data_IF_294491781144
#
_entry.id   IF_294491781144
#
_cell.length_a   1.000
_cell.length_b   1.000
_cell.length_c   1.000
_cell.angle_alpha   90.00
_cell.angle_beta   90.00
_cell.angle_gamma   90.00
#
_symmetry.space_group_name_H-M   'P 1'
#
loop_
_entity.id
_entity.type
_entity.pdbx_description
1 polymer ?
#
# COMPACT_ATOMS: atom_id res chain seq x y z
N UNK A 1 15.46 -25.55 9.25
CA UNK A 1 14.33 -25.62 8.59
C UNK A 1 13.44 -25.00 9.60
N UNK A 2 13.55 -24.20 9.86
CA UNK A 2 12.10 -23.17 11.08
C UNK A 2 12.20 -21.92 10.90
N UNK A 3 10.99 -21.66 10.39
CA UNK A 3 10.61 -20.29 9.76
C UNK A 3 9.07 -19.87 10.19
N UNK A 4 8.89 -19.64 11.55
CA UNK A 4 7.56 -19.45 11.64
C UNK A 4 6.97 -17.91 11.38
N UNK A 5 6.90 -18.04 10.26
CA UNK A 5 6.11 -16.73 9.30
C UNK A 5 4.95 -17.01 9.36
N UNK A 6 3.98 -15.70 10.40
CA UNK A 6 2.34 -15.73 10.65
C UNK A 6 1.66 -16.08 9.31
N UNK A 7 1.06 -17.09 9.79
CA UNK A 7 0.26 -18.08 7.94
C UNK A 7 -0.85 -16.83 7.80
N UNK A 8 -0.12 -15.98 7.56
CA UNK A 8 -1.19 -15.19 5.97
C UNK A 8 -2.16 -15.88 5.90
N UNK A 9 -3.75 -16.38 5.95
CA UNK A 9 -4.34 -16.92 5.67
C UNK A 9 -4.85 -15.92 4.28
N UNK A 10 -4.22 -16.38 3.04
CA UNK A 10 -4.05 -16.03 1.61
C UNK A 10 -4.41 -16.55 0.96
N UNK A 11 -5.25 -17.12 -0.70
CA UNK A 11 -5.44 -17.78 -1.27
C UNK A 11 -4.27 -17.00 -2.97
N UNK A 12 -3.39 -17.83 -2.62
CA UNK A 12 -2.42 -17.04 -3.81
C UNK A 12 -1.78 -18.20 -5.00
N UNK A 13 -1.50 -17.96 -6.08
CA UNK A 13 -1.84 -18.30 -7.59
C UNK A 13 -0.52 -19.57 -7.41
N UNK A 14 -0.33 -20.46 -8.01
CA UNK A 14 0.65 -21.59 -7.71
C UNK A 14 2.06 -20.87 -8.73
N UNK A 15 3.37 -20.84 -8.52
CA UNK A 15 4.29 -20.49 -9.43
C UNK A 15 4.79 -19.24 -8.98
N UNK A 16 4.03 -18.38 -8.12
CA UNK A 16 4.45 -17.04 -7.85
C UNK A 16 5.18 -17.21 -6.38
N UNK A 17 6.22 -15.69 -5.87
CA UNK A 17 6.91 -15.66 -5.16
C UNK A 17 6.42 -14.86 -4.63
N UNK A 18 6.12 -14.21 -3.21
CA UNK A 18 6.12 -13.46 -2.37
C UNK A 18 6.69 -12.55 -1.89
N UNK A 19 6.74 -11.35 -2.23
CA UNK A 19 7.37 -10.08 -1.62
C UNK A 19 6.98 -9.08 -0.67
N UNK A 20 5.66 -9.02 -0.38
CA UNK A 20 5.63 -7.78 0.78
C UNK A 20 4.07 -8.26 1.53
N UNK A 21 3.70 -8.66 2.77
CA UNK A 21 1.95 -8.15 3.23
C UNK A 21 2.17 -7.03 3.85
N UNK A 22 0.73 -6.54 3.69
CA UNK A 22 -0.05 -5.71 4.83
C UNK A 22 -0.89 -5.85 5.14
N UNK A 23 -1.99 -4.95 5.93
CA UNK A 23 -3.11 -5.43 6.62
C UNK A 23 -4.30 -6.05 5.82
N UNK A 24 -4.40 -5.96 4.75
CA UNK A 24 -5.40 -6.02 3.32
C UNK A 24 -4.85 -7.15 2.96
N UNK A 25 -4.01 -7.74 2.77
CA UNK A 25 -3.33 -9.07 1.66
C UNK A 25 -1.92 -8.94 1.99
N UNK A 26 -1.52 -9.84 0.43
CA UNK A 26 0.27 -10.12 0.50
C UNK A 26 0.03 -9.56 -0.86
N UNK A 27 0.65 -9.39 -1.60
CA UNK A 27 1.41 -8.80 -2.96
C UNK A 27 2.81 -10.16 -3.61
N UNK A 28 2.47 -10.40 -4.81
CA UNK A 28 3.61 -11.62 -5.28
C UNK A 28 3.57 -11.40 -6.51
N UNK A 29 4.71 -11.79 -7.06
CA UNK A 29 5.52 -12.10 -8.15
C UNK A 29 5.11 -13.62 -9.24
N UNK A 30 5.10 -13.59 -10.28
CA UNK A 30 5.52 -14.55 -11.19
C UNK A 30 6.90 -15.14 -11.10
N UNK A 31 7.31 -16.36 -11.00
CA UNK A 31 9.09 -16.67 -11.12
C UNK A 31 8.93 -16.41 -12.77
N UNK A 32 10.00 -15.35 -13.49
CA UNK A 32 10.26 -15.22 -14.62
C UNK A 32 10.07 -13.69 -15.05
N UNK A 33 8.90 -13.04 -14.21
CA UNK A 33 7.98 -11.73 -14.73
C UNK A 33 7.95 -11.11 -13.72
N UNK A 34 8.84 -10.05 -13.73
CA UNK A 34 9.54 -8.71 -13.00
C UNK A 34 8.20 -8.07 -13.26
N UNK A 35 7.72 -7.60 -13.97
CA UNK A 35 6.82 -6.35 -14.73
C UNK A 35 5.39 -6.67 -14.25
N UNK A 36 5.39 -7.84 -13.78
CA UNK A 36 3.71 -8.10 -12.88
C UNK A 36 3.59 -8.63 -11.61
N UNK A 37 2.61 -7.86 -10.73
CA UNK A 37 2.60 -8.40 -9.55
C UNK A 37 1.01 -8.58 -9.54
N UNK A 38 0.46 -9.50 -8.30
CA UNK A 38 -0.77 -9.99 -8.14
C UNK A 38 -1.03 -9.52 -6.49
N UNK A 39 -2.25 -8.72 -6.34
CA UNK A 39 -2.46 -8.41 -4.97
C UNK A 39 -3.32 -8.87 -4.65
N UNK A 40 -3.22 -10.53 -3.91
CA UNK A 40 -4.08 -11.26 -3.14
C UNK A 40 -4.19 -10.30 -1.87
N UNK A 41 -6.27 -10.60 -1.75
CA UNK A 41 -7.05 -10.03 -0.65
C UNK A 41 -6.48 -11.29 0.75
N UNK A 42 -6.84 -10.99 2.10
CA UNK A 42 -6.73 -11.49 3.34
C UNK A 42 -8.29 -12.30 3.34
N UNK A 43 -8.01 -13.62 3.47
CA UNK A 43 -9.12 -14.56 3.62
C UNK A 43 -10.15 -13.86 4.90
N UNK A 44 -9.63 -12.17 5.86
CA UNK A 44 -10.82 -11.73 6.92
C UNK A 44 -11.83 -11.33 6.31
N UNK A 45 -12.98 -12.13 6.41
CA UNK A 45 -13.93 -11.49 5.85
C UNK A 45 -14.21 -9.98 6.69
N UNK A 46 -13.80 -9.58 7.45
CA UNK A 46 -14.05 -8.28 7.81
C UNK A 46 -13.24 -7.25 6.79
N UNK A 47 -11.91 -7.64 6.03
CA UNK A 47 -11.43 -6.82 5.13
C UNK A 47 -11.68 -7.17 3.45
N UNK A 48 -12.47 -8.34 3.14
CA UNK A 48 -12.74 -9.09 2.24
C UNK A 48 -13.45 -7.99 1.28
N UNK A 49 -14.35 -7.06 1.89
CA UNK A 49 -15.27 -5.18 0.78
C UNK A 49 -13.98 -4.66 0.42
N UNK A 50 -13.01 -4.60 1.10
CA UNK A 50 -11.75 -3.52 0.80
C UNK A 50 -11.20 -3.95 -0.50
N UNK A 51 -11.18 -5.43 -1.24
CA UNK A 51 -10.78 -5.72 -2.42
C UNK A 51 -11.83 -5.43 -3.16
N UNK A 52 -12.94 -5.86 -3.26
CA UNK A 52 -14.57 -5.68 -3.93
C UNK A 52 -14.53 -4.00 -4.77
N UNK A 53 -13.54 -3.20 -2.84
CA UNK A 53 -13.77 -1.56 -3.65
C UNK A 53 -12.72 -1.09 -4.70
N UNK A 54 -11.63 -1.83 -4.46
CA UNK A 54 -10.20 -1.57 -5.12
C UNK A 54 -10.61 -2.18 -6.83
N UNK A 55 -11.41 -3.05 -6.45
CA UNK A 55 -12.01 -3.98 -8.33
C UNK A 55 -12.65 -2.51 -8.83
N UNK A 56 -13.49 -2.05 -8.15
CA UNK A 56 -14.53 -1.10 -8.77
C UNK A 56 -13.70 0.18 -9.27
N UNK A 57 -12.77 0.05 -8.44
CA UNK A 57 -11.83 1.59 -8.70
C UNK A 57 -11.15 1.70 -10.30
N UNK A 58 -10.41 0.54 -9.87
CA UNK A 58 -9.46 0.44 -11.15
C UNK A 58 -10.58 -0.29 -12.37
N UNK A 59 -11.80 -0.29 -12.43
CA UNK A 59 -13.00 -0.63 -13.45
C UNK A 59 -13.14 0.42 -14.13
N UNK A 60 -13.52 1.87 -12.78
CA UNK A 60 -14.01 3.17 -13.23
C UNK A 60 -13.07 3.84 -13.65
N UNK A 61 -11.84 3.86 -13.50
CA UNK A 61 -10.86 4.52 -13.76
C UNK A 61 -10.01 4.37 -15.44
N UNK A 62 -10.15 2.76 -15.47
CA UNK A 62 -9.37 2.22 -16.58
C UNK A 62 -8.07 2.29 -16.64
N UNK A 63 -7.58 2.68 -18.07
CA UNK A 63 -6.36 2.53 -17.94
C UNK A 63 -5.89 4.30 -17.78
N UNK A 64 -4.75 5.28 -16.77
CA UNK A 64 -4.23 6.05 -17.19
C UNK A 64 -3.04 6.56 -16.59
N UNK A 65 -2.35 7.04 -17.45
CA UNK A 65 -0.93 7.27 -17.43
C UNK A 65 -0.04 7.09 -16.07
N UNK A 66 -0.92 8.15 -15.15
CA UNK A 66 -0.49 8.11 -13.70
C UNK A 66 -1.23 7.37 -12.40
N UNK A 67 -1.61 6.20 -13.21
CA UNK A 67 -1.78 5.46 -12.12
C UNK A 67 -1.43 3.84 -12.47
N UNK A 68 -0.99 2.86 -11.71
CA UNK A 68 -0.92 1.66 -11.86
C UNK A 68 -1.53 0.65 -12.54
N UNK A 69 -1.34 0.87 -13.93
CA UNK A 69 -2.17 -0.16 -14.95
C UNK A 69 -2.82 -1.70 -14.23
N UNK A 70 -3.84 -1.71 -13.99
CA UNK A 70 -4.53 -3.13 -13.65
C UNK A 70 -4.92 -3.65 -14.69
N UNK A 71 -4.14 -4.57 -14.99
CA UNK A 71 -3.68 -5.57 -15.73
C UNK A 71 -4.88 -6.93 -16.49
N UNK A 72 -5.55 -7.34 -15.17
CA UNK A 72 -6.35 -8.41 -14.84
C UNK A 72 -7.15 -8.02 -13.39
N UNK A 73 -8.17 -8.68 -13.33
CA UNK A 73 -8.46 -9.30 -11.90
C UNK A 73 -9.05 -10.44 -12.27
N UNK A 74 -8.83 -12.00 -11.36
CA UNK A 74 -9.50 -13.12 -11.41
C UNK A 74 -9.64 -13.46 -9.94
N UNK A 75 -9.79 -14.87 -9.75
CA UNK A 75 -10.10 -15.44 -8.68
C UNK A 75 -9.43 -15.46 -7.37
N UNK A 76 -8.19 -15.05 -7.58
CA UNK A 76 -6.75 -14.80 -6.73
C UNK A 76 -7.07 -13.45 -6.59
N UNK A 77 -7.40 -12.40 -7.00
CA UNK A 77 -7.24 -10.84 -6.20
C UNK A 77 -6.88 -9.92 -7.97
N UNK A 78 -5.90 -8.68 -7.75
CA UNK A 78 -6.15 -7.74 -8.61
C UNK A 78 -4.83 -7.58 -9.17
N UNK A 79 -4.11 -8.19 -10.40
CA UNK A 79 -2.89 -7.90 -11.33
C UNK A 79 -2.30 -6.60 -11.87
N UNK A 80 -1.67 -6.22 -11.14
CA UNK A 80 -0.77 -4.78 -11.67
C UNK A 80 0.37 -5.05 -12.59
N UNK A 81 0.98 -4.08 -12.90
CA UNK A 81 1.79 -3.73 -13.96
C UNK A 81 2.98 -3.67 -12.40
N UNK A 82 3.87 -3.65 -12.25
CA UNK A 82 5.23 -3.48 -11.45
C UNK A 82 5.75 -2.00 -11.69
N UNK A 83 5.86 -0.95 -9.89
CA UNK A 83 5.86 -0.04 -10.26
C UNK A 83 7.95 0.01 -10.64
N UNK A 84 8.35 -0.28 -11.18
CA UNK A 84 10.17 -0.58 -11.33
C UNK A 84 10.87 0.22 -10.25
N UNK A 85 10.85 1.44 -10.05
CA UNK A 85 11.29 2.29 -9.25
C UNK A 85 10.59 2.34 -7.38
N UNK A 86 9.66 1.17 -7.59
CA UNK A 86 9.25 1.65 -5.89
C UNK A 86 8.30 2.30 -5.63
N UNK A 87 8.04 2.53 -4.51
CA UNK A 87 7.43 4.08 -3.66
C UNK A 87 8.20 4.87 -3.54
N UNK A 88 7.79 6.14 -3.53
CA UNK A 88 8.54 7.85 -3.70
C UNK A 88 9.21 7.61 -1.99
N UNK A 89 8.98 6.96 -0.98
CA UNK A 89 9.27 6.39 0.50
C UNK A 89 10.61 5.80 0.06
N UNK A 90 10.70 5.02 -0.83
CA UNK A 90 11.66 4.23 -1.17
C UNK A 90 13.06 4.91 -1.59
N UNK A 91 12.36 5.91 -2.55
CA UNK A 91 13.64 6.78 -3.24
C UNK A 91 14.16 7.84 -2.35
N UNK A 92 13.33 8.19 -1.27
CA UNK A 92 14.00 9.43 -0.34
C UNK A 92 14.21 8.06 0.69
N UNK A 93 14.17 7.15 0.92
CA UNK A 93 15.22 6.00 1.86
C UNK A 93 16.77 6.08 1.24
N UNK A 94 16.63 5.71 0.09
CA UNK A 94 17.51 5.31 -0.87
C UNK A 94 18.20 6.89 -1.01
N UNK A 95 17.95 7.50 -1.65
CA UNK A 95 18.37 9.10 -2.06
C UNK A 95 18.70 10.46 -1.16
N UNK A 96 18.18 10.45 0.63
CA UNK A 96 18.55 11.11 1.44
C UNK A 96 19.28 10.13 2.30
N UNK A 97 20.86 9.88 2.55
CA UNK A 97 21.58 9.71 3.69
C UNK A 97 21.89 11.19 4.19
N UNK A 98 20.84 11.85 4.75
CA UNK A 98 20.98 12.85 5.78
C UNK A 98 20.88 11.62 6.83
N UNK A 99 21.03 11.31 7.69
CA UNK A 99 21.58 10.80 9.12
C UNK A 99 21.11 8.95 9.10
N UNK A 100 21.20 7.85 7.96
CA UNK A 100 21.16 6.12 8.02
C UNK A 100 20.02 5.56 8.83
N UNK A 101 18.62 6.22 9.14
CA UNK A 101 17.94 5.96 10.18
C UNK A 101 17.32 4.93 8.91
N UNK A 102 16.76 3.50 9.26
CA UNK A 102 15.78 2.97 8.26
C UNK A 102 14.29 3.75 8.60
N UNK A 103 13.42 3.92 7.61
CA UNK A 103 12.00 4.82 7.42
C UNK A 103 11.39 3.09 7.91
N UNK A 104 11.04 3.24 8.98
CA UNK A 104 9.55 2.52 9.54
C UNK A 104 8.33 2.77 9.86
N UNK A 105 7.85 3.18 8.29
CA UNK A 105 6.83 3.84 8.22
C UNK A 105 5.67 3.44 8.01
N UNK A 106 4.66 2.70 8.70
CA UNK A 106 3.28 3.00 8.70
C UNK A 106 2.52 3.95 8.31
N UNK A 107 2.13 3.78 7.37
CA UNK A 107 2.05 5.01 6.11
C UNK A 107 0.56 5.61 6.24
N UNK A 108 -0.35 5.35 7.02
CA UNK A 108 -1.65 5.61 7.35
C UNK A 108 -2.28 7.21 8.23
N UNK A 109 -1.47 6.84 9.70
CA UNK A 109 -2.05 7.79 10.69
C UNK A 109 -1.28 8.54 10.56
N UNK A 110 -0.72 9.18 10.06
CA UNK A 110 0.30 10.91 9.84
C UNK A 110 -0.59 12.06 8.37
N UNK A 111 -0.95 11.16 8.13
CA UNK A 111 -2.16 11.42 6.68
C UNK A 111 -2.93 11.63 6.28
N UNK A 112 -3.91 10.60 7.72
CA UNK A 112 -5.02 11.28 7.82
C UNK A 112 -5.40 12.53 8.22
N UNK A 113 -6.91 12.99 8.06
CA UNK A 113 -7.19 14.35 7.96
C UNK A 113 -7.21 13.66 9.95
N UNK A 114 -6.91 15.59 10.90
CA UNK A 114 -6.99 15.33 12.36
C UNK A 114 -8.90 15.23 12.83
N UNK A 115 -9.56 15.69 12.17
CA UNK A 115 -11.18 15.12 12.23
C UNK A 115 -11.34 14.41 12.03
N UNK A 116 -11.37 13.12 13.11
CA UNK A 116 -11.99 11.62 12.43
C UNK A 116 -13.34 11.37 11.58
N UNK A 117 -14.60 12.32 11.86
CA UNK A 117 -14.94 12.82 10.97
C UNK A 117 -15.17 12.95 9.55
N UNK A 118 -14.29 13.69 9.05
CA UNK A 118 -14.18 14.11 7.31
C UNK A 118 -13.53 12.62 7.37
N UNK A 119 -12.48 11.82 7.83
CA UNK A 119 -12.40 10.55 7.25
C UNK A 119 -13.06 8.98 7.32
N UNK A 120 -14.52 9.46 7.66
CA UNK A 120 -15.72 8.18 7.98
C UNK A 120 -16.02 8.20 6.71
N UNK A 121 -15.83 9.52 6.14
CA UNK A 121 -16.98 9.49 4.81
C UNK A 121 -15.41 10.15 3.94
N UNK A 122 -15.61 9.45 2.67
CA UNK A 122 -14.44 9.76 1.44
C UNK A 122 -14.79 11.15 1.37
N UNK A 123 -13.73 12.34 1.64
CA UNK A 123 -14.35 13.41 1.52
C UNK A 123 -12.92 14.22 0.15
N UNK A 124 -13.27 15.33 -0.61
CA UNK A 124 -12.42 15.95 -1.24
C UNK A 124 -11.51 16.35 -0.23
N UNK A 125 -11.84 16.43 0.97
CA UNK A 125 -11.16 17.70 2.10
C UNK A 125 -9.99 16.61 2.68
N UNK A 126 -10.19 15.24 3.21
CA UNK A 126 -9.15 14.12 3.22
C UNK A 126 -8.46 13.72 2.50
N UNK A 127 -8.39 13.84 1.33
CA UNK A 127 -7.65 13.80 -0.10
C UNK A 127 -6.71 14.97 -0.34
N UNK A 128 -7.36 15.87 -0.65
CA UNK A 128 -6.20 16.89 -0.18
C UNK A 128 -5.56 17.75 0.83
N UNK A 129 -5.81 17.00 2.40
CA UNK A 129 -5.07 17.05 3.66
C UNK A 129 -4.09 15.94 3.55
N UNK A 130 -4.24 14.74 2.61
CA UNK A 130 -2.90 13.99 2.62
C UNK A 130 -2.50 14.23 1.33
N UNK A 131 -2.67 14.80 0.50
CA UNK A 131 -1.85 15.49 -0.64
C UNK A 131 -0.93 17.02 0.00
N UNK A 132 -1.50 17.87 0.64
CA UNK A 132 -1.00 18.41 1.13
C UNK A 132 0.39 17.85 2.28
N UNK A 133 -0.12 16.98 3.02
CA UNK A 133 0.70 16.45 3.52
C UNK A 133 2.11 15.64 2.74
N UNK A 134 1.63 14.90 1.56
CA UNK A 134 2.47 14.48 1.06
C UNK A 134 3.49 15.32 0.30
N UNK A 135 3.04 16.84 -0.29
CA UNK A 135 3.94 17.58 -0.60
C UNK A 135 4.69 18.23 0.49
N UNK A 136 4.22 18.20 1.74
CA UNK A 136 5.21 18.58 3.26
C UNK A 136 6.41 17.52 3.22
N UNK A 137 5.84 16.40 3.11
CA UNK A 137 6.74 15.32 3.11
C UNK A 137 8.17 15.49 1.64
N UNK A 138 7.39 15.64 1.36
CA UNK A 138 8.57 15.60 -0.28
C UNK A 138 9.36 17.17 -0.37
N UNK A 139 8.97 18.40 -0.19
CA UNK A 139 9.71 19.46 0.76
C UNK A 139 10.59 19.20 1.44
N UNK A 140 10.02 18.44 2.63
CA UNK A 140 11.04 18.64 3.70
C UNK A 140 11.85 17.39 4.42
N UNK A 141 11.45 16.57 3.43
CA UNK A 141 12.16 15.20 4.16
C UNK A 141 11.62 14.57 5.10
N UNK A 142 10.61 15.26 6.09
CA UNK A 142 10.24 15.29 6.65
C UNK A 142 8.61 14.70 7.18
N UNK A 143 8.29 13.66 8.00
CA UNK A 143 6.77 13.47 7.84
C UNK A 143 6.09 14.44 8.61
N UNK A 144 5.19 14.55 8.05
CA UNK A 144 4.10 15.97 9.17
C UNK A 144 3.45 15.31 10.37
N UNK A 145 3.78 16.31 11.29
CA UNK A 145 3.49 16.11 12.76
C UNK A 145 4.27 15.09 12.98
N UNK A 146 5.68 14.69 12.71
CA UNK A 146 6.29 14.07 13.31
C UNK A 146 6.21 12.63 13.53
N UNK A 147 7.24 11.83 14.67
CA UNK A 147 6.71 10.70 14.63
C UNK A 147 5.41 10.59 15.80
N UNK A 148 4.14 10.44 15.29
CA UNK A 148 3.22 10.15 16.31
C UNK A 148 3.80 8.76 17.15
N UNK A 149 3.57 8.40 18.33
CA UNK A 149 3.50 7.37 18.69
C UNK A 149 2.11 6.41 18.48
N UNK A 150 2.45 5.53 17.25
CA UNK A 150 1.25 4.77 17.55
C UNK A 150 1.40 4.00 18.57
N UNK A 151 -0.31 4.28 19.62
CA UNK A 151 -0.70 3.86 20.99
C UNK A 151 -0.65 1.86 20.34
N UNK A 152 0.44 1.40 20.91
CA UNK A 152 0.44 -0.41 20.64
C UNK A 152 -0.97 -0.88 21.95
N UNK A 153 -1.64 -1.25 20.81
CA UNK A 153 -2.72 -1.65 21.34
C UNK A 153 -2.38 -3.19 21.35
N UNK A 154 -2.07 -3.34 22.66
CA UNK A 154 -1.67 -4.81 23.51
C UNK A 154 -2.77 -6.14 22.88
#
# INVERSE_FOLDING_TARGET
>A
MDGNYPVYHVKYPSGTIFLKAGRSGAIYTYLGYSTKLIKVPTTNLRLIQNIEIKKRVYNHLGNHPNIIPCLCINDYGIQLEHAEHGAIREYFAEGSAIDNKPFMVWTESGFKHPNDDENEHTMIRAELYALGSTIYEIITSSQPYGKIEEWIIY
#
